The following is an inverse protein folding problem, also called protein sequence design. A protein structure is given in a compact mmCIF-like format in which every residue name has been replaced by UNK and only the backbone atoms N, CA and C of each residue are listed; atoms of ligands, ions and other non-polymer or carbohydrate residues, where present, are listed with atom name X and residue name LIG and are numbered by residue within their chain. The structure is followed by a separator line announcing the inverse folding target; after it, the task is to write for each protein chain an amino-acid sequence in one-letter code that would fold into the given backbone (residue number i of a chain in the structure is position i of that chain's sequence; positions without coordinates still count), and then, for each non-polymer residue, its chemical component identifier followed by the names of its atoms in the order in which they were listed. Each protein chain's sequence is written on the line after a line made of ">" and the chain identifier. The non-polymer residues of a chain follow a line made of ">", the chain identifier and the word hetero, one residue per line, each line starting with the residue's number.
data_IF_577762895238
#
_entry.id   IF_577762895238
#
_cell.length_a   1.000
_cell.length_b   1.000
_cell.length_c   1.000
_cell.angle_alpha   90.00
_cell.angle_beta   90.00
_cell.angle_gamma   90.00
#
_symmetry.space_group_name_H-M   'P 1'
#
loop_
_entity.id
_entity.type
_entity.pdbx_description
1 polymer ?
#
# COMPACT_ATOMS: atom_id res chain seq x y z
N UNK A 1 0.40 3.19 14.35
CA UNK A 1 1.46 1.47 13.92
C UNK A 1 0.47 1.17 13.13
N UNK A 2 0.78 0.84 12.32
CA UNK A 2 0.01 -0.20 11.07
C UNK A 2 0.24 -1.31 11.26
N UNK A 3 -0.60 -2.25 10.80
CA UNK A 3 -0.46 -3.41 11.65
C UNK A 3 0.68 -4.13 10.90
N UNK A 4 1.33 -3.88 9.63
CA UNK A 4 2.34 -4.84 8.64
C UNK A 4 3.77 -4.08 8.78
N UNK A 5 3.49 -2.39 9.18
CA UNK A 5 5.29 -1.51 8.43
C UNK A 5 5.32 -0.59 10.25
N UNK A 6 6.42 -1.18 10.55
CA UNK A 6 7.30 -0.17 12.05
C UNK A 6 7.38 1.01 11.34
N UNK A 7 7.28 2.25 12.04
CA UNK A 7 8.17 3.21 11.08
C UNK A 7 9.29 3.77 12.10
N UNK A 8 10.22 3.86 12.10
CA UNK A 8 11.77 4.77 12.87
C UNK A 8 11.70 5.94 12.22
N UNK A 9 11.62 6.75 13.52
CA UNK A 9 12.39 8.65 13.10
C UNK A 9 13.59 8.21 13.63
N UNK A 10 14.46 8.27 12.93
CA UNK A 10 15.86 8.68 13.46
C UNK A 10 16.28 10.41 13.71
N UNK A 11 15.45 10.85 12.53
CA UNK A 11 15.13 12.47 12.72
C UNK A 11 14.14 13.54 12.57
N UNK A 12 13.88 13.69 13.58
CA UNK A 12 12.46 14.64 13.40
C UNK A 12 12.20 15.57 12.15
N UNK A 13 11.28 15.64 11.49
CA UNK A 13 11.08 17.02 10.63
C UNK A 13 10.38 18.06 11.33
N UNK A 14 11.00 19.47 10.61
CA UNK A 14 10.64 20.25 11.08
C UNK A 14 9.08 21.23 10.23
N UNK A 15 9.33 22.39 10.42
CA UNK A 15 8.50 23.41 9.50
C UNK A 15 9.53 23.86 8.31
N UNK A 16 10.53 23.99 8.42
CA UNK A 16 11.43 24.20 7.41
C UNK A 16 12.09 23.34 6.55
N UNK A 17 12.56 22.24 7.59
CA UNK A 17 13.18 21.02 6.99
C UNK A 17 12.77 19.20 6.67
N UNK A 18 13.27 19.00 6.32
CA UNK A 18 12.67 17.33 6.35
C UNK A 18 13.41 16.73 7.48
N UNK A 19 13.00 15.67 8.02
CA UNK A 19 13.77 14.46 8.79
C UNK A 19 13.94 13.38 8.39
N UNK A 20 14.13 12.70 8.65
CA UNK A 20 15.00 11.51 8.33
C UNK A 20 14.17 10.20 8.85
N UNK A 21 13.78 9.12 8.27
CA UNK A 21 12.99 8.13 9.00
C UNK A 21 13.38 6.25 8.12
N UNK A 22 12.92 5.70 8.76
CA UNK A 22 12.18 4.03 7.91
C UNK A 22 11.62 3.33 8.10
N UNK A 23 10.86 3.21 6.96
CA UNK A 23 10.07 1.89 7.08
C UNK A 23 10.49 0.41 7.42
N UNK A 24 9.90 0.43 8.53
CA UNK A 24 10.49 -1.04 8.93
C UNK A 24 9.33 -2.23 8.56
N UNK A 25 10.01 -3.04 7.33
CA UNK A 25 8.31 -3.89 6.87
C UNK A 25 8.86 -5.60 7.47
N UNK A 26 7.50 -5.84 8.46
CA UNK A 26 7.23 -6.98 9.06
C UNK A 26 6.84 -8.15 8.46
N UNK A 27 7.30 -9.25 8.69
CA UNK A 27 6.31 -10.26 7.78
C UNK A 27 4.87 -10.73 8.43
N UNK A 28 3.90 -9.68 9.54
CA UNK A 28 2.74 -9.68 9.10
C UNK A 28 1.86 -9.51 8.49
N UNK A 29 0.66 -9.99 8.36
CA UNK A 29 -0.21 -9.57 7.33
C UNK A 29 -1.80 -9.32 8.36
N UNK A 30 -2.51 -8.63 7.57
CA UNK A 30 -4.13 -8.21 8.08
C UNK A 30 -4.77 -8.47 7.23
N UNK A 31 -6.10 -9.40 7.40
CA UNK A 31 -7.36 -9.32 6.85
C UNK A 31 -8.53 -9.20 7.71
N UNK A 32 -9.44 -8.80 6.76
CA UNK A 32 -11.18 -8.06 7.48
C UNK A 32 -10.54 -7.12 8.67
N UNK A 33 -9.13 -5.94 8.71
CA UNK A 33 -9.03 -5.47 9.07
C UNK A 33 -9.18 -5.50 10.71
N UNK A 34 -8.76 -6.83 11.04
CA UNK A 34 -8.39 -7.63 12.05
C UNK A 34 -7.41 -7.26 12.93
N UNK A 35 -6.37 -6.32 12.40
CA UNK A 35 -4.90 -6.54 12.70
C UNK A 35 -3.74 -7.66 12.78
N UNK A 36 -2.91 -7.78 13.51
CA UNK A 36 -1.78 -8.63 12.97
C UNK A 36 -2.48 -10.04 13.38
N UNK A 37 -2.56 -10.80 11.99
CA UNK A 37 -2.59 -12.49 12.16
C UNK A 37 -1.95 -13.04 13.26
N UNK A 38 -2.75 -14.43 13.75
CA UNK A 38 -1.33 -15.14 14.29
C UNK A 38 -0.91 -15.57 13.85
N UNK A 39 -0.22 -15.74 12.53
CA UNK A 39 0.89 -15.97 11.84
C UNK A 39 1.39 -14.64 11.62
N UNK A 40 2.57 -15.47 10.93
CA UNK A 40 3.52 -14.37 10.15
C UNK A 40 3.81 -14.91 8.59
N UNK A 41 3.87 -14.44 7.55
CA UNK A 41 4.24 -14.77 5.97
C UNK A 41 5.78 -14.51 6.12
N UNK A 42 6.94 -15.43 6.54
CA UNK A 42 8.27 -15.50 6.33
C UNK A 42 8.52 -14.95 4.84
N UNK A 43 9.80 -13.98 5.02
CA UNK A 43 10.43 -12.94 4.18
C UNK A 43 8.98 -11.86 3.30
N UNK A 44 7.67 -12.11 3.62
CA UNK A 44 7.38 -10.97 3.13
C UNK A 44 7.47 -9.70 3.28
N UNK A 45 7.52 -9.14 4.84
CA UNK A 45 8.25 -7.53 5.07
C UNK A 45 9.53 -7.73 3.76
N UNK A 46 10.21 -8.56 3.71
CA UNK A 46 11.76 -8.23 2.76
C UNK A 46 11.38 -8.31 1.04
N UNK A 47 10.38 -8.90 0.75
CA UNK A 47 9.88 -9.39 -0.69
C UNK A 47 9.25 -7.71 -0.50
N UNK A 48 8.18 -7.24 0.14
CA UNK A 48 7.64 -5.58 0.09
C UNK A 48 9.00 -4.72 -0.17
N UNK A 49 9.86 -4.90 0.91
CA UNK A 49 10.80 -3.29 0.52
C UNK A 49 11.66 -3.55 -0.30
N UNK A 50 12.12 -5.23 -0.96
CA UNK A 50 12.33 -4.89 -2.16
C UNK A 50 11.73 -4.71 -3.44
N UNK A 51 10.56 -4.86 -3.58
CA UNK A 51 9.86 -4.72 -4.67
C UNK A 51 9.61 -3.04 -4.54
N UNK A 52 9.22 -2.21 -3.36
CA UNK A 52 9.29 -1.47 -2.94
C UNK A 52 10.07 -0.11 -3.66
N UNK A 53 11.18 -0.69 -3.41
CA UNK A 53 12.33 0.23 -3.24
C UNK A 53 13.24 0.09 -4.95
N UNK A 54 12.88 -1.03 -5.57
CA UNK A 54 12.52 -1.37 -6.60
C UNK A 54 11.91 0.13 -7.69
N UNK A 55 10.53 -0.06 -7.30
CA UNK A 55 9.83 0.92 -8.06
C UNK A 55 10.00 2.39 -7.44
N UNK A 56 10.77 2.88 -6.40
CA UNK A 56 11.15 3.85 -6.34
C UNK A 56 12.59 4.31 -7.18
N UNK A 57 13.18 3.41 -7.63
CA UNK A 57 14.75 3.64 -8.13
C UNK A 57 13.90 3.54 -9.68
N UNK A 58 13.25 3.06 -9.91
CA UNK A 58 12.62 3.25 -11.21
C UNK A 58 12.12 4.33 -11.38
N UNK A 59 11.21 5.51 -10.44
CA UNK A 59 10.58 6.14 -10.48
C UNK A 59 11.51 7.21 -10.99
N UNK A 60 12.89 7.74 -9.69
CA UNK A 60 13.79 8.28 -9.92
C UNK A 60 14.59 8.58 -11.54
N UNK A 61 14.53 7.00 -12.02
CA UNK A 61 15.06 7.21 -13.41
C UNK A 61 14.06 7.58 -14.41
N UNK A 62 12.86 7.98 -13.97
CA UNK A 62 11.93 8.37 -14.68
C UNK A 62 11.50 10.03 -14.47
N UNK A 63 13.08 10.25 -13.45
CA UNK A 63 12.54 11.85 -13.08
C UNK A 63 11.26 12.28 -12.05
N UNK A 64 10.88 11.41 -11.51
CA UNK A 64 9.67 11.76 -10.52
C UNK A 64 10.10 11.69 -9.21
N UNK A 65 9.83 12.73 -8.42
CA UNK A 65 10.71 13.47 -6.97
C UNK A 65 9.65 12.24 -6.14
N UNK A 66 11.20 11.75 -5.15
CA UNK A 66 10.25 11.00 -4.62
C UNK A 66 10.99 10.99 -2.79
N UNK A 67 10.63 10.35 -2.22
CA UNK A 67 11.17 10.57 -0.36
C UNK A 67 11.90 9.34 -0.55
N UNK A 68 12.52 8.37 -1.45
CA UNK A 68 13.42 7.49 -1.04
C UNK A 68 14.85 7.99 -0.68
N UNK A 69 15.53 7.50 0.42
CA UNK A 69 16.73 7.29 0.12
C UNK A 69 17.66 6.29 -0.19
N UNK A 70 17.36 5.33 -0.31
CA UNK A 70 17.77 4.06 -0.21
C UNK A 70 17.09 2.82 0.84
N UNK A 71 17.93 1.42 0.76
CA UNK A 71 17.87 0.43 1.37
C UNK A 71 18.80 0.26 2.57
N UNK A 72 18.32 0.00 3.62
CA UNK A 72 19.61 -0.16 4.75
C UNK A 72 20.12 -1.29 5.08
N UNK A 73 21.14 -1.56 4.98
CA UNK A 73 22.15 -2.79 5.21
C UNK A 73 22.81 -2.62 6.05
N UNK A 74 23.34 -3.82 7.10
CA UNK A 74 24.33 -4.01 8.34
C UNK A 74 25.79 -3.35 7.75
N UNK A 75 26.35 -2.36 8.64
CA UNK A 75 26.91 -1.79 7.95
C UNK A 75 28.17 -2.67 8.41
N UNK A 76 29.63 -2.18 8.61
CA UNK A 76 30.97 -3.31 8.58
C UNK A 76 31.23 -3.73 9.97
N UNK A 77 30.37 -2.80 11.31
CA UNK A 77 30.54 -2.96 12.25
C UNK A 77 29.51 -4.34 12.89
N UNK A 78 29.88 -5.39 14.03
CA UNK A 78 29.05 -6.04 14.63
C UNK A 78 29.07 -5.92 15.59
N UNK A 79 27.52 -5.92 15.90
CA UNK A 79 26.68 -5.26 17.39
C UNK A 79 25.48 -4.94 17.65
N UNK A 80 24.92 -5.01 18.53
CA UNK A 80 23.52 -3.63 18.85
C UNK A 80 23.38 -2.55 17.99
N UNK A 81 24.52 -1.90 18.47
CA UNK A 81 24.47 -0.34 17.86
C UNK A 81 25.46 0.12 16.48
N UNK A 82 25.68 -1.23 15.70
CA UNK A 82 25.66 -0.91 14.06
C UNK A 82 25.28 0.16 13.41
N UNK A 83 25.71 0.82 12.94
CA UNK A 83 25.71 1.73 11.90
C UNK A 83 25.40 1.20 11.23
N UNK A 84 23.83 1.47 10.31
CA UNK A 84 23.52 0.79 9.38
C UNK A 84 23.53 1.89 7.89
N UNK A 85 24.67 1.21 7.08
CA UNK A 85 24.45 1.83 5.26
C UNK A 85 23.50 1.78 4.71
N UNK A 86 23.19 2.93 4.18
CA UNK A 86 22.34 3.39 2.97
C UNK A 86 22.50 2.72 1.86
N UNK A 87 22.30 1.64 1.35
CA UNK A 87 22.60 1.80 -0.24
C UNK A 87 21.61 1.91 -1.12
N UNK A 88 21.80 2.11 -2.83
CA UNK A 88 20.76 1.46 -3.57
C UNK A 88 20.40 0.05 -3.65
N UNK A 89 19.04 -0.36 -3.76
CA UNK A 89 18.97 -1.62 -3.74
C UNK A 89 19.79 -2.22 -4.62
N UNK A 90 20.20 -2.23 -5.90
CA UNK A 90 21.37 -3.16 -6.40
C UNK A 90 22.44 -3.39 -5.75
N UNK A 91 22.98 -2.44 -5.17
CA UNK A 91 24.11 -2.22 -3.93
C UNK A 91 23.76 -3.76 -3.30
N UNK A 92 22.82 -3.36 -2.29
CA UNK A 92 21.87 -4.59 -1.36
C UNK A 92 22.09 -5.86 -1.93
N UNK A 93 21.62 -5.94 -3.27
CA UNK A 93 20.87 -7.30 -3.78
C UNK A 93 22.53 -7.92 -4.17
N UNK A 94 23.22 -7.11 -4.93
CA UNK A 94 24.83 -7.84 -5.04
C UNK A 94 25.33 -8.17 -3.70
N UNK A 95 25.38 -7.97 -2.69
CA UNK A 95 25.71 -7.89 -0.93
C UNK A 95 25.07 -9.29 -0.90
N UNK A 96 24.31 -10.08 -1.44
CA UNK A 96 23.01 -11.30 -1.07
C UNK A 96 22.15 -10.49 -0.42
N UNK A 97 22.25 -9.73 0.21
CA UNK A 97 21.44 -9.08 1.22
C UNK A 97 19.80 -8.24 0.47
N UNK A 98 18.72 -9.24 1.10
CA UNK A 98 17.03 -8.70 0.54
C UNK A 98 16.99 -7.83 2.09
N UNK A 99 16.83 -6.59 1.65
CA UNK A 99 16.30 -5.48 2.32
C UNK A 99 15.09 -5.77 3.50
N UNK A 100 14.95 -5.43 4.49
CA UNK A 100 13.71 -5.16 4.86
C UNK A 100 13.11 -3.30 5.88
N UNK A 101 14.38 -2.68 5.12
CA UNK A 101 14.64 -1.35 5.85
C UNK A 101 14.54 -0.41 4.80
N UNK A 102 13.39 0.40 4.80
CA UNK A 102 13.43 1.40 3.38
C UNK A 102 13.72 2.78 3.87
N UNK A 103 14.91 3.76 3.83
CA UNK A 103 15.30 4.90 4.44
C UNK A 103 14.17 6.04 3.50
N UNK A 104 13.90 6.69 3.76
CA UNK A 104 13.52 7.99 3.29
C UNK A 104 13.41 8.91 4.37
N UNK A 105 13.36 10.44 3.51
CA UNK A 105 13.57 11.51 3.70
C UNK A 105 11.78 11.55 4.83
N UNK A 106 11.75 12.35 5.77
CA UNK A 106 10.59 12.36 6.47
C UNK A 106 9.78 14.09 6.84
N UNK A 107 8.83 14.17 6.24
CA UNK A 107 7.63 15.23 6.35
C UNK A 107 7.13 15.01 7.38
N UNK A 108 6.74 16.53 7.34
CA UNK A 108 5.53 16.53 9.00
C UNK A 108 4.06 16.18 8.77
N UNK A 109 3.55 15.70 9.30
CA UNK A 109 2.22 14.72 9.60
C UNK A 109 1.19 15.53 11.07
N UNK A 110 1.43 16.81 10.55
CA UNK A 110 0.60 17.22 12.05
C UNK A 110 -0.71 16.39 12.35
N UNK A 111 -1.35 16.92 13.69
CA UNK A 111 -2.35 16.44 14.51
C UNK A 111 -3.63 17.13 12.98
N UNK A 112 -4.65 16.03 12.81
CA UNK A 112 -5.55 16.93 12.21
C UNK A 112 -6.82 17.43 13.16
N UNK A 113 -7.06 18.44 13.39
CA UNK A 113 -8.23 19.04 14.48
C UNK A 113 -9.01 18.68 14.28
N UNK A 114 -9.98 17.60 14.86
CA UNK A 114 -12.02 17.81 14.64
C UNK A 114 -13.06 18.14 15.34
N UNK A 115 -14.19 18.19 15.11
CA UNK A 115 -15.08 18.74 16.22
C UNK A 115 -16.54 17.89 15.54
N UNK A 116 -16.73 16.40 15.89
CA UNK A 116 -17.46 15.57 15.37
C UNK A 116 -16.94 15.00 14.33
N UNK A 117 -17.72 15.52 13.18
CA UNK A 117 -16.93 15.31 11.64
C UNK A 117 -16.38 16.61 10.77
N UNK A 118 -16.66 17.60 11.68
CA UNK A 118 -16.13 18.69 10.90
C UNK A 118 -14.57 19.05 11.18
N UNK A 119 -13.47 18.50 10.13
CA UNK A 119 -11.88 18.45 9.66
C UNK A 119 -11.54 19.85 9.88
N UNK A 120 -10.94 20.08 10.45
CA UNK A 120 -9.84 21.76 10.86
C UNK A 120 -8.84 21.47 9.77
N UNK A 121 -8.56 21.46 8.13
CA UNK A 121 -7.67 21.42 7.37
C UNK A 121 -6.66 22.69 7.11
N UNK A 122 -7.33 23.74 7.60
CA UNK A 122 -6.71 25.51 7.61
C UNK A 122 -5.35 24.99 9.09
N UNK A 123 -6.05 24.42 10.02
CA UNK A 123 -5.37 24.29 11.25
C UNK A 123 -4.22 23.09 10.59
N UNK A 124 -4.03 22.47 10.08
CA UNK A 124 -3.31 21.40 9.87
C UNK A 124 -2.02 22.13 9.09
N UNK A 125 -2.87 22.57 7.72
CA UNK A 125 -1.80 23.37 7.13
C UNK A 125 -0.75 24.32 7.99
N UNK A 126 -1.95 25.24 8.38
CA UNK A 126 -0.84 26.18 9.33
C UNK A 126 0.35 25.57 10.40
N UNK A 127 0.10 24.72 11.05
CA UNK A 127 0.74 23.69 11.52
C UNK A 127 2.35 23.65 10.88
N UNK A 128 2.33 22.63 9.79
CA UNK A 128 2.46 22.37 8.56
C UNK A 128 3.78 23.31 8.17
N UNK A 129 3.01 24.40 7.91
CA UNK A 129 4.07 24.90 6.66
C UNK A 129 4.16 24.67 5.68
N UNK A 130 5.36 24.69 4.74
CA UNK A 130 5.64 24.41 3.59
C UNK A 130 6.35 23.06 3.94
N UNK A 131 6.06 21.96 4.19
CA UNK A 131 6.97 20.79 4.61
C UNK A 131 5.69 19.97 5.30
N UNK A 132 4.76 19.00 4.66
CA UNK A 132 4.15 18.18 4.90
C UNK A 132 3.87 16.88 4.16
N UNK A 133 3.00 15.87 4.66
CA UNK A 133 2.38 14.87 3.95
C UNK A 133 0.60 15.42 3.52
N UNK A 134 0.43 15.39 2.69
CA UNK A 134 -0.64 15.73 1.77
C UNK A 134 -1.94 15.00 2.45
N UNK A 135 -2.29 15.80 3.13
CA UNK A 135 -3.95 14.88 3.87
C UNK A 135 -4.89 13.89 2.73
N UNK A 136 -4.25 13.09 1.60
CA UNK A 136 -5.26 12.55 0.73
C UNK A 136 -4.41 11.33 -0.06
N UNK A 137 -5.29 10.44 -0.13
CA UNK A 137 -4.69 8.98 -0.70
C UNK A 137 -4.95 9.32 -1.98
N UNK A 138 -4.41 9.19 -3.25
CA UNK A 138 -4.50 9.62 -4.53
C UNK A 138 -4.96 7.70 -5.23
N UNK A 139 -5.99 7.28 -5.41
CA UNK A 139 -5.80 6.15 -5.77
C UNK A 139 -6.06 6.13 -7.27
N UNK A 140 -5.45 5.44 -7.69
CA UNK A 140 -6.21 5.40 -9.91
C UNK A 140 -6.35 4.14 -10.08
N UNK A 141 -6.75 3.37 -10.87
CA UNK A 141 -7.54 2.30 -11.48
C UNK A 141 -7.13 2.10 -13.10
N UNK A 142 -6.86 1.44 -13.30
CA UNK A 142 -6.91 0.52 -14.57
C UNK A 142 -7.89 -0.65 -14.47
N UNK A 143 -8.40 -1.58 -13.82
CA UNK A 143 -9.84 -2.29 -14.08
C UNK A 143 -10.42 -1.85 -12.70
N UNK A 144 -11.68 -2.15 -13.26
CA UNK A 144 -12.85 -2.00 -12.12
C UNK A 144 -13.33 -3.36 -11.38
N UNK A 145 -12.82 -3.95 -10.59
CA UNK A 145 -13.35 -5.15 -10.04
C UNK A 145 -14.58 -5.31 -9.34
N UNK A 146 -15.57 -6.51 -9.45
CA UNK A 146 -16.99 -6.53 -8.62
C UNK A 146 -16.94 -5.73 -7.61
N UNK A 147 -15.78 -6.01 -6.94
CA UNK A 147 -16.42 -5.30 -4.77
C UNK A 147 -15.91 -3.53 -4.78
N UNK A 148 -15.34 -3.25 -6.12
CA UNK A 148 -15.08 -1.77 -6.45
C UNK A 148 -16.31 -1.05 -5.81
N UNK A 149 -15.55 0.75 -5.13
CA UNK A 149 -16.41 1.12 -4.17
C UNK A 149 -17.12 1.91 -5.38
N UNK A 150 -16.03 2.01 -6.73
CA UNK A 150 -16.31 3.05 -7.89
C UNK A 150 -18.06 2.78 -8.05
N UNK A 151 -18.23 1.23 -8.70
CA UNK A 151 -19.60 0.67 -8.82
C UNK A 151 -21.08 1.49 -7.95
N UNK A 152 -20.99 2.09 -7.18
CA UNK A 152 -21.86 2.06 -5.84
C UNK A 152 -21.76 4.17 -6.26
N UNK A 153 -21.08 4.52 -6.95
CA UNK A 153 -21.31 6.09 -6.85
C UNK A 153 -20.98 6.73 -8.46
N UNK A 154 -20.67 5.81 -9.34
CA UNK A 154 -20.83 6.10 -11.16
C UNK A 154 -21.58 5.09 -11.50
N UNK A 155 -21.99 5.42 -13.15
CA UNK A 155 -22.20 4.37 -14.00
C UNK A 155 -21.08 3.91 -14.98
N UNK A 156 -20.92 2.91 -15.78
CA UNK A 156 -20.00 2.67 -16.74
C UNK A 156 -19.94 3.39 -17.75
N UNK A 157 -20.60 4.30 -18.47
CA UNK A 157 -21.05 5.31 -19.31
C UNK A 157 -19.88 6.46 -18.82
N UNK A 158 -19.96 6.46 -17.89
CA UNK A 158 -19.24 7.70 -17.09
C UNK A 158 -17.62 7.76 -17.75
N UNK A 159 -17.34 6.26 -18.09
CA UNK A 159 -15.95 5.90 -18.09
C UNK A 159 -16.12 5.46 -19.79
N UNK A 160 -16.72 5.89 -20.42
CA UNK A 160 -16.01 5.43 -21.88
C UNK A 160 -16.58 3.89 -21.91
N UNK A 161 -17.32 3.25 -21.14
CA UNK A 161 -17.66 2.29 -21.71
C UNK A 161 -19.13 1.41 -21.70
N UNK A 162 -19.56 0.86 -22.71
CA UNK A 162 -20.19 0.39 -23.41
C UNK A 162 -21.49 -0.50 -22.79
N UNK A 163 -21.69 -0.29 -21.73
CA UNK A 163 -22.39 -1.07 -20.44
C UNK A 163 -23.80 -0.25 -19.87
N UNK A 164 -25.06 -0.85 -20.13
CA UNK A 164 -25.85 -0.03 -19.13
C UNK A 164 -25.82 0.35 -17.98
N UNK A 165 -25.06 -1.31 -17.33
CA UNK A 165 -24.74 -1.01 -16.00
C UNK A 165 -24.05 -1.92 -15.62
N UNK A 166 -22.92 -2.02 -14.38
CA UNK A 166 -21.57 -2.38 -14.12
C UNK A 166 -22.08 -4.57 -14.40
N UNK A 167 -21.31 -4.90 -14.99
CA UNK A 167 -21.33 -6.42 -15.20
C UNK A 167 -20.99 -7.26 -13.97
N UNK A 168 -21.10 -8.06 -13.86
CA UNK A 168 -20.94 -9.00 -12.58
C UNK A 168 -19.24 -10.06 -12.55
N UNK A 169 -18.28 -8.91 -13.08
CA UNK A 169 -17.01 -9.31 -13.67
C UNK A 169 -16.36 -7.88 -13.89
N UNK A 170 -14.74 -8.65 -13.15
CA UNK A 170 -13.70 -7.18 -13.49
C UNK A 170 -14.04 -6.35 -15.00
N UNK A 171 -13.99 -5.09 -15.15
CA UNK A 171 -13.88 -4.41 -16.01
C UNK A 171 -12.80 -3.60 -15.86
N UNK A 172 -12.01 -3.63 -17.50
CA UNK A 172 -10.67 -2.95 -17.87
C UNK A 172 -11.56 -1.48 -18.03
N UNK A 173 -10.84 -0.58 -17.87
CA UNK A 173 -10.87 0.84 -18.54
C UNK A 173 -9.99 0.97 -19.52
N UNK A 174 -10.32 1.69 -20.49
CA UNK A 174 -9.97 2.11 -21.84
C UNK A 174 -8.88 3.48 -21.22
N UNK A 175 -8.93 3.76 -20.40
CA UNK A 175 -8.42 5.22 -19.41
C UNK A 175 -8.32 5.02 -18.08
N UNK A 176 -7.11 4.83 -17.67
CA UNK A 176 -7.07 5.00 -16.11
C UNK A 176 -7.31 5.85 -15.11
N UNK A 177 -8.38 6.04 -14.45
CA UNK A 177 -8.60 6.88 -13.74
C UNK A 177 -8.28 7.40 -12.32
N UNK A 178 -8.31 8.57 -11.88
CA UNK A 178 -7.76 8.75 -10.72
C UNK A 178 -8.96 9.27 -9.64
N UNK A 179 -9.01 9.16 -9.00
CA UNK A 179 -9.90 9.30 -7.27
C UNK A 179 -9.15 9.84 -6.42
N UNK A 180 -9.88 10.74 -5.60
CA UNK A 180 -9.06 11.61 -4.19
C UNK A 180 -9.75 10.91 -2.97
N UNK A 181 -9.10 10.32 -2.03
CA UNK A 181 -10.12 10.47 -0.84
C UNK A 181 -8.73 11.10 0.59
N UNK A 182 -9.90 11.11 1.70
CA UNK A 182 -9.42 11.97 2.52
C UNK A 182 -8.46 10.77 3.10
N UNK A 183 -7.51 11.44 3.55
CA UNK A 183 -6.40 10.88 4.60
C UNK A 183 -6.60 11.32 6.27
N UNK A 184 -6.47 10.77 7.13
CA UNK A 184 -6.43 10.61 8.63
C UNK A 184 -7.88 11.05 9.07
N UNK A 185 -8.79 11.47 8.43
CA UNK A 185 -9.85 11.35 8.64
C UNK A 185 -10.58 9.75 9.74
N UNK A 186 -11.39 10.18 10.59
CA UNK A 186 -11.78 8.50 11.26
C UNK A 186 -12.09 7.23 9.84
N UNK A 187 -12.82 7.83 9.30
CA UNK A 187 -13.19 6.96 7.95
C UNK A 187 -13.23 7.57 6.61
N UNK A 188 -11.81 7.22 5.72
CA UNK A 188 -11.72 7.62 4.54
C UNK A 188 -13.37 8.05 3.35
N UNK A 189 -13.16 8.47 2.79
CA UNK A 189 -14.05 9.21 2.17
C UNK A 189 -13.50 10.06 0.68
N UNK A 190 -14.33 9.27 -0.45
CA UNK A 190 -14.25 9.90 -1.92
C UNK A 190 -14.67 11.13 -1.66
N UNK A 191 -13.62 12.42 -2.44
CA UNK A 191 -13.57 13.59 -2.42
C UNK A 191 -14.12 14.30 -4.45
N UNK A 192 -15.23 15.03 -4.19
CA UNK A 192 -14.89 15.79 -5.71
C UNK A 192 -13.87 16.51 -5.69
N UNK A 193 -13.61 17.31 -6.75
CA UNK A 193 -12.00 18.20 -7.29
C UNK A 193 -12.17 19.57 -6.10
N UNK A 194 -13.09 19.76 -6.07
CA UNK A 194 -13.06 20.99 -4.87
C UNK A 194 -12.92 20.64 -3.69
N UNK A 195 -13.28 19.42 -3.34
CA UNK A 195 -13.02 18.91 -1.76
C UNK A 195 -11.60 18.86 -1.98
N UNK A 196 -11.21 17.84 -2.54
CA UNK A 196 -9.60 17.64 -2.90
C UNK A 196 -8.85 18.50 -2.53
N UNK A 197 -8.97 19.83 -3.38
CA UNK A 197 -8.02 20.92 -3.56
C UNK A 197 -8.03 21.47 -2.34
N UNK A 198 -9.18 22.25 -1.88
CA UNK A 198 -8.93 22.52 -0.34
C UNK A 198 -8.38 21.97 0.33
N UNK A 199 -8.26 20.29 0.44
CA UNK A 199 -7.85 19.53 1.45
C UNK A 199 -6.35 18.87 1.23
N UNK A 200 -5.91 19.27 -0.23
CA UNK A 200 -4.07 19.29 -0.77
C UNK A 200 -3.66 20.41 -0.18
N UNK A 201 -4.30 22.12 0.18
CA UNK A 201 -3.65 23.50 0.60
C UNK A 201 -2.95 23.52 -0.64
N UNK A 202 -1.94 23.71 -0.35
CA UNK A 202 -0.49 24.43 -1.36
C UNK A 202 -0.50 23.38 -2.53
N UNK A 203 -0.64 22.05 -2.23
CA UNK A 203 0.03 21.33 -3.00
C UNK A 203 -1.48 21.30 -4.49
N UNK A 204 -0.74 20.89 -5.60
CA UNK A 204 -2.10 20.99 -6.77
C UNK A 204 -2.62 20.26 -7.07
N UNK A 205 -3.83 19.91 -7.02
CA UNK A 205 -4.91 19.05 -7.27
C UNK A 205 -4.36 17.98 -8.62
N UNK A 206 -4.28 19.27 -9.54
CA UNK A 206 -3.67 18.67 -11.14
C UNK A 206 -2.35 18.10 -11.34
N UNK A 207 -1.66 18.53 -10.51
CA UNK A 207 0.26 18.24 -9.93
C UNK A 207 -0.35 16.75 -9.64
N UNK A 208 -1.13 16.71 -8.68
CA UNK A 208 -0.83 15.62 -7.78
C UNK A 208 -1.74 14.11 -9.19
N UNK A 209 -3.02 14.61 -9.73
CA UNK A 209 -3.20 13.64 -10.93
C UNK A 209 -2.35 13.45 -11.87
N UNK A 210 -1.43 14.28 -11.91
CA UNK A 210 -0.72 13.88 -13.31
C UNK A 210 0.95 13.01 -12.47
N UNK A 211 1.15 13.58 -11.30
CA UNK A 211 1.61 12.36 -11.09
C UNK A 211 1.06 11.28 -10.37
N UNK A 212 0.08 10.74 -9.85
CA UNK A 212 -0.35 9.55 -9.94
C UNK A 212 -0.37 9.18 -11.49
N UNK A 213 -0.98 9.30 -12.67
CA UNK A 213 -1.23 8.82 -13.22
C UNK A 213 0.10 8.67 -14.35
N UNK A 214 1.37 8.96 -13.74
CA UNK A 214 2.92 8.79 -14.54
C UNK A 214 3.12 7.94 -13.35
N UNK A 215 3.13 7.96 -12.42
CA UNK A 215 3.58 6.61 -11.38
C UNK A 215 2.68 5.23 -12.05
N UNK A 216 0.99 5.09 -12.10
CA UNK A 216 0.56 4.41 -12.24
C UNK A 216 1.19 3.61 -13.40
N UNK A 217 1.10 4.57 -14.76
CA UNK A 217 1.98 4.27 -16.30
C UNK A 217 3.12 2.96 -15.90
N UNK A 218 4.20 3.66 -15.12
CA UNK A 218 5.60 3.82 -14.94
C UNK A 218 5.30 1.89 -14.10
N UNK A 219 4.32 1.59 -13.11
CA UNK A 219 4.29 0.49 -12.88
C UNK A 219 3.52 -0.47 -13.55
N UNK A 220 2.16 0.06 -14.03
CA UNK A 220 2.00 -0.71 -14.90
C UNK A 220 2.68 -1.48 -16.32
N UNK A 221 3.17 -0.56 -17.11
CA UNK A 221 4.69 -1.06 -17.72
C UNK A 221 5.42 -2.13 -17.29
N UNK A 222 5.82 -1.98 -15.75
CA UNK A 222 6.73 -2.60 -15.68
C UNK A 222 6.23 -4.26 -15.18
N UNK A 223 4.81 -4.49 -14.61
CA UNK A 223 3.92 -5.47 -14.62
C UNK A 223 3.67 -6.47 -16.06
N UNK A 224 3.53 -5.31 -16.69
CA UNK A 224 3.44 -5.79 -18.22
C UNK A 224 4.40 -6.55 -18.41
N UNK A 225 5.68 -6.24 -18.48
CA UNK A 225 6.92 -6.62 -18.85
C UNK A 225 7.31 -8.17 -18.09
N UNK A 226 6.47 -8.60 -16.97
CA UNK A 226 7.15 -9.77 -16.05
C UNK A 226 5.51 -10.40 -16.16
N UNK A 227 4.71 -9.76 -16.85
CA UNK A 227 3.20 -11.00 -16.90
C UNK A 227 2.37 -10.43 -15.85
N UNK A 228 2.40 -9.72 -15.06
CA UNK A 228 1.20 -9.33 -14.50
C UNK A 228 0.31 -8.25 -14.85
N UNK A 229 -1.20 -8.35 -14.62
CA UNK A 229 -1.98 -7.17 -14.83
C UNK A 229 -1.69 -6.32 -13.54
N UNK A 230 -1.76 -4.63 -13.60
CA UNK A 230 -1.87 -4.22 -12.79
C UNK A 230 -3.12 -3.16 -12.38
N UNK A 231 -4.12 -3.93 -11.54
CA UNK A 231 -5.47 -3.68 -11.87
C UNK A 231 -5.69 -2.25 -11.13
N UNK A 232 -5.46 -1.69 -9.59
CA UNK A 232 -5.67 -0.52 -9.37
C UNK A 232 -4.11 -0.40 -8.03
N UNK A 233 -4.56 0.93 -7.30
CA UNK A 233 -3.23 1.14 -6.94
C UNK A 233 -3.53 2.24 -6.05
N UNK A 234 -2.39 3.00 -5.14
CA UNK A 234 -2.34 4.61 -4.68
C UNK A 234 -1.27 4.89 -4.42
N UNK A 235 -1.28 5.98 -4.54
CA UNK A 235 0.07 6.98 -3.80
C UNK A 235 -0.19 7.60 -2.44
N UNK A 236 0.69 7.90 -2.10
CA UNK A 236 0.51 9.42 -1.27
C UNK A 236 2.12 10.58 -1.38
N UNK A 237 1.78 11.34 -1.29
CA UNK A 237 2.26 12.47 -1.78
C UNK A 237 2.97 13.25 -0.60
N UNK A 238 4.01 13.59 -0.43
CA UNK A 238 4.09 15.14 0.16
C UNK A 238 4.87 15.84 -0.51
N UNK A 239 4.33 17.27 -0.15
CA UNK A 239 4.60 18.47 -0.18
C UNK A 239 5.78 19.17 0.77
N UNK A 240 6.76 19.97 -0.26
CA UNK A 240 8.21 20.31 0.45
C UNK A 240 8.50 21.65 -0.39
N UNK A 241 8.79 22.60 -0.19
CA UNK A 241 9.35 24.22 -0.20
C UNK A 241 8.77 23.76 -1.76
N UNK A 242 7.54 23.81 -2.01
CA UNK A 242 6.80 24.24 -3.50
C UNK A 242 6.99 22.70 -4.49
N UNK A 243 7.40 21.71 -4.29
CA UNK A 243 7.42 20.50 -4.73
C UNK A 243 6.55 19.42 -4.16
N UNK A 244 6.15 18.37 -5.02
CA UNK A 244 5.46 17.16 -4.67
C UNK A 244 6.21 16.15 -5.09
N UNK A 245 6.74 15.10 -3.66
CA UNK A 245 7.08 13.67 -4.13
C UNK A 245 6.60 13.06 -4.03
N UNK A 246 6.34 11.69 -4.37
CA UNK A 246 5.86 10.27 -3.74
C UNK A 246 6.37 9.81 -2.71
N UNK A 247 5.60 9.46 -1.54
CA UNK A 247 5.95 9.40 -0.55
C UNK A 247 4.66 7.91 -0.15
N UNK A 248 5.04 7.37 1.24
CA UNK A 248 5.09 6.23 1.85
C UNK A 248 5.93 5.22 1.13
N UNK A 249 4.67 4.00 0.89
CA UNK A 249 5.37 2.58 0.02
C UNK A 249 4.32 2.89 -1.29
N UNK A 250 5.02 2.32 -2.74
CA UNK A 250 4.19 2.31 -3.99
C UNK A 250 4.63 0.98 -4.74
N UNK A 251 3.40 0.92 -5.22
CA UNK A 251 3.29 -0.71 -6.45
C UNK A 251 3.86 -1.81 -5.60
N UNK A 252 3.83 -2.12 -4.40
CA UNK A 252 3.70 -3.15 -3.73
C UNK A 252 2.46 -4.31 -3.69
N UNK A 253 2.58 -5.32 -3.89
CA UNK A 253 1.56 -6.32 -3.94
C UNK A 253 0.36 -6.13 -2.87
N UNK A 254 1.03 -5.41 -1.20
CA UNK A 254 0.23 -4.90 -0.42
C UNK A 254 -0.84 -3.46 -0.76
N UNK A 255 -0.13 -3.12 -1.79
CA UNK A 255 -0.11 -1.45 -1.46
C UNK A 255 -1.39 -1.12 -2.58
N UNK A 256 -1.35 -2.33 -3.60
CA UNK A 256 -1.74 -2.42 -5.07
C UNK A 256 -1.96 -3.72 -5.64
N UNK A 257 -3.28 -3.82 -6.48
CA UNK A 257 -4.06 -5.36 -6.58
C UNK A 257 -3.21 -5.35 -7.76
N UNK A 258 -2.40 -6.53 -7.86
CA UNK A 258 -1.99 -7.52 -9.21
C UNK A 258 -2.28 -8.99 -9.70
N UNK A 259 -2.72 -9.06 -10.25
CA UNK A 259 -2.99 -10.29 -11.05
C UNK A 259 -2.04 -10.47 -12.01
N UNK A 260 -1.71 -12.26 -11.90
CA UNK A 260 -0.78 -12.71 -12.95
C UNK A 260 -1.92 -14.03 -13.26
N UNK A 261 -1.92 -14.41 -14.36
CA UNK A 261 -3.27 -15.16 -14.98
C UNK A 261 -4.51 -15.46 -14.54
N UNK A 262 -4.79 -14.27 -14.08
CA UNK A 262 -5.99 -14.43 -13.25
C UNK A 262 -6.23 -14.85 -12.42
N UNK A 263 -4.81 -14.56 -10.84
CA UNK A 263 -4.90 -15.23 -10.14
C UNK A 263 -3.99 -13.85 -9.45
N UNK A 264 -5.07 -13.29 -8.17
CA UNK A 264 -4.57 -12.15 -7.30
C UNK A 264 -3.10 -12.51 -6.44
N UNK A 265 -1.86 -11.78 -6.76
CA UNK A 265 -0.97 -11.98 -6.05
C UNK A 265 -0.62 -11.08 -4.82
N UNK A 266 -1.42 -11.20 -3.34
CA UNK A 266 -1.64 -10.56 -2.49
C UNK A 266 -2.27 -11.43 -1.33
N UNK A 267 -2.09 -11.28 0.01
CA UNK A 267 -2.64 -11.10 1.12
C UNK A 267 -4.32 -12.02 0.32
N UNK A 268 -4.82 -11.15 -0.13
CA UNK A 268 -6.30 -11.82 -0.85
C UNK A 268 -6.67 -13.57 -0.84
N UNK A 269 -5.45 -13.97 -1.09
CA UNK A 269 -5.53 -15.54 -1.05
C UNK A 269 -5.60 -16.25 0.12
N UNK A 270 -5.14 -15.33 1.42
CA UNK A 270 -4.82 -16.30 2.56
C UNK A 270 -6.84 -15.29 3.14
N UNK A 271 -7.35 -14.31 2.69
CA UNK A 271 -8.48 -13.40 2.81
C UNK A 271 -9.41 -15.11 2.62
N UNK A 272 -9.33 -15.37 1.52
CA UNK A 272 -10.19 -16.38 0.81
C UNK A 272 -10.05 -17.49 1.53
N UNK A 273 -8.50 -17.85 1.65
CA UNK A 273 -8.26 -19.32 2.56
C UNK A 273 -9.23 -19.13 3.84
N UNK A 274 -9.35 -17.88 4.70
CA UNK A 274 -9.83 -17.85 6.18
C UNK A 274 -11.37 -17.84 6.16
N UNK A 275 -12.03 -17.98 4.89
CA UNK A 275 -13.72 -17.43 4.45
C UNK A 275 -13.77 -18.80 4.67
N UNK A 276 -13.04 -19.66 3.80
CA UNK A 276 -13.55 -20.86 3.72
C UNK A 276 -13.60 -21.85 4.93
N UNK A 277 -12.56 -21.66 5.34
CA UNK A 277 -12.21 -22.70 6.68
C UNK A 277 -12.33 -21.87 7.44
N UNK A 278 -12.67 -20.38 8.10
CA UNK A 278 -12.93 -19.90 9.35
C UNK A 278 -14.11 -19.16 9.15
N UNK A 279 -15.59 -19.99 8.56
CA UNK A 279 -16.89 -18.64 8.31
C UNK A 279 -17.45 -18.19 9.68
N UNK A 280 -17.10 -19.29 11.06
CA UNK A 280 -17.59 -18.94 12.00
C UNK A 280 -16.95 -17.48 12.77
N UNK A 281 -15.87 -17.51 12.97
CA UNK A 281 -15.07 -16.31 12.74
C UNK A 281 -15.29 -15.19 11.95
N UNK A 282 -15.37 -15.49 10.84
CA UNK A 282 -15.06 -13.94 9.47
C UNK A 282 -16.77 -13.41 9.97
N UNK A 283 -17.66 -14.17 10.45
CA UNK A 283 -19.00 -14.03 10.34
C UNK A 283 -19.10 -13.14 11.59
N UNK A 284 -18.30 -13.92 12.83
CA UNK A 284 -18.34 -12.91 13.97
C UNK A 284 -17.71 -11.89 13.70
N UNK A 285 -16.31 -11.64 13.15
CA UNK A 285 -16.19 -10.07 12.68
C UNK A 285 -17.29 -9.28 12.02
N UNK A 286 -17.83 -9.88 11.02
CA UNK A 286 -19.07 -9.14 10.49
C UNK A 286 -20.09 -8.86 11.92
N UNK A 287 -20.67 -9.42 12.53
CA UNK A 287 -21.63 -9.27 13.47
C UNK A 287 -21.09 -7.67 14.54
N UNK A 288 -19.73 -8.57 14.61
CA UNK A 288 -19.19 -7.27 15.58
C UNK A 288 -19.14 -5.86 15.47
N UNK A 289 -18.73 -5.64 13.83
CA UNK A 289 -18.53 -4.01 12.97
C UNK A 289 -20.06 -3.74 12.96
N UNK A 290 -21.02 -4.47 12.61
CA UNK A 290 -22.43 -4.20 12.56
C UNK A 290 -22.81 -3.47 14.14
N UNK A 291 -22.69 -4.16 14.56
CA UNK A 291 -22.88 -3.86 16.38
C UNK A 291 -22.07 -3.02 16.74
N UNK A 292 -20.85 -2.46 16.47
CA UNK A 292 -20.10 -1.39 16.54
C UNK A 292 -20.65 -0.25 16.00
N UNK A 293 -21.37 -0.44 14.90
CA UNK A 293 -21.47 0.92 14.02
C UNK A 293 -22.81 1.27 14.70
N UNK A 294 -23.91 0.51 14.77
CA UNK A 294 -24.55 0.39 15.34
C UNK A 294 -25.12 0.84 16.99
N UNK A 295 -23.67 0.93 17.94
CA UNK A 295 -23.53 1.04 19.51
C UNK A 295 -22.37 3.04 19.10
N UNK A 296 -22.42 3.03 17.77
CA UNK A 296 -21.10 4.32 17.72
C UNK A 296 -19.66 3.94 18.43
N UNK A 297 -19.33 2.96 18.60
CA UNK A 297 -18.32 2.49 19.50
C UNK A 297 -17.00 2.22 18.33
N UNK A 298 -15.79 2.52 18.44
CA UNK A 298 -14.68 2.34 17.75
C UNK A 298 -14.11 1.05 17.79
N UNK A 299 -14.12 0.30 18.90
CA UNK A 299 -13.54 -0.61 19.19
C UNK A 299 -14.58 -2.01 18.69
N UNK A 300 -15.03 -2.25 17.66
CA UNK A 300 -15.59 -3.29 16.69
C UNK A 300 -15.29 -4.52 17.93
N UNK A 301 -13.30 -4.70 17.87
CA UNK A 301 -12.73 -5.93 17.87
C UNK A 301 -13.48 -6.63 19.19
N UNK A 302 -13.42 -5.62 20.19
CA UNK A 302 -13.82 -6.13 21.70
C UNK A 302 -15.15 -6.77 21.85
N UNK A 303 -15.90 -6.57 21.09
CA UNK A 303 -17.01 -6.90 20.62
C UNK A 303 -17.15 -8.55 20.13
N UNK A 304 -16.33 -8.93 19.21
CA UNK A 304 -15.71 -10.12 18.57
C UNK A 304 -15.46 -11.67 19.39
N UNK A 305 -16.06 -12.26 19.98
CA UNK A 305 -16.18 -13.26 20.54
C UNK A 305 -15.31 -14.09 19.94
N UNK A 306 -14.42 -14.33 18.97
CA UNK A 306 -13.88 -15.22 18.60
C UNK A 306 -12.75 -14.57 17.83
N UNK A 307 -11.64 -15.22 17.87
CA UNK A 307 -10.03 -15.49 17.27
C UNK A 307 -9.84 -15.89 15.88
N UNK A 308 -9.36 -15.36 15.11
CA UNK A 308 -8.71 -16.71 14.13
C UNK A 308 -7.47 -17.65 14.54
N UNK A 309 -7.75 -18.63 13.92
CA UNK A 309 -7.34 -20.23 14.36
C UNK A 309 -5.91 -19.53 13.73
N UNK A 310 -4.50 -20.55 13.98
CA UNK A 310 -3.41 -20.25 12.84
C UNK A 310 -3.59 -21.27 11.72
N UNK A 311 -2.90 -20.93 11.05
CA UNK A 311 -3.39 -21.90 9.55
C UNK A 311 -1.97 -22.44 9.49
N UNK A 312 -2.32 -23.36 9.18
CA UNK A 312 -1.26 -24.87 8.71
C UNK A 312 0.01 -24.22 7.85
N UNK A 313 1.41 -24.83 8.01
CA UNK A 313 2.65 -24.51 7.49
C UNK A 313 2.95 -24.30 6.37
N UNK A 314 2.02 -25.45 5.95
CA UNK A 314 1.72 -25.58 4.16
C UNK A 314 1.32 -24.25 3.23
N UNK A 315 0.21 -23.46 3.95
CA UNK A 315 -0.58 -22.40 3.60
C UNK A 315 0.36 -21.27 3.55
N UNK A 316 0.85 -20.78 4.56
CA UNK A 316 2.53 -20.07 5.20
C UNK A 316 3.24 -19.86 3.61
N UNK A 317 3.53 -20.94 3.64
CA UNK A 317 4.52 -21.60 2.90
C UNK A 317 3.96 -21.06 1.16
N UNK A 318 2.64 -21.46 0.72
CA UNK A 318 2.59 -21.33 -0.08
C UNK A 318 2.44 -19.74 -0.29
N UNK A 319 1.62 -19.11 0.51
CA UNK A 319 1.86 -17.51 0.62
C UNK A 319 3.19 -16.61 0.16
N UNK A 320 3.82 -17.40 1.00
CA UNK A 320 5.39 -16.82 1.35
C UNK A 320 5.66 -17.11 0.09
N UNK A 321 5.73 -18.35 -0.65
CA UNK A 321 6.34 -18.72 -2.30
C UNK A 321 5.55 -17.74 -3.12
N UNK A 322 4.02 -17.27 -3.22
CA UNK A 322 3.42 -16.15 -3.98
C UNK A 322 4.02 -15.15 -3.71
N UNK A 323 4.67 -14.43 -2.34
CA UNK A 323 5.07 -12.99 -2.66
C UNK A 323 6.71 -12.81 -2.92
N UNK A 324 7.47 -14.17 -2.46
CA UNK A 324 8.59 -14.44 -2.88
C UNK A 324 8.95 -14.69 -4.54
N UNK A 325 8.00 -15.44 -5.21
CA UNK A 325 8.72 -15.43 -6.35
C UNK A 325 7.82 -14.04 -7.34
N UNK A 326 6.80 -13.54 -7.03
CA UNK A 326 6.17 -12.92 -7.65
C UNK A 326 7.07 -11.68 -7.62
N UNK A 327 7.84 -11.02 -6.39
CA UNK A 327 8.57 -10.43 -6.31
C UNK A 327 9.91 -10.67 -7.35
N UNK A 328 10.08 -11.73 -7.37
CA UNK A 328 11.56 -12.71 -8.17
C UNK A 328 11.30 -11.56 -9.93
N UNK A 329 9.63 -12.37 -10.27
CA UNK A 329 9.72 -11.97 -11.29
C UNK A 329 9.43 -10.92 -11.67
N UNK A 330 8.89 -9.89 -10.97
CA UNK A 330 8.14 -8.64 -10.76
C UNK A 330 9.79 -7.77 -11.20
N UNK A 331 10.89 -7.75 -10.75
CA UNK A 331 11.42 -7.22 -10.29
C UNK A 331 12.66 -7.78 -11.36
N UNK A 332 12.46 -8.56 -12.13
CA UNK A 332 13.35 -9.57 -12.87
C UNK A 332 14.60 -9.84 -12.95
N UNK A 333 15.15 -10.24 -11.17
CA UNK A 333 15.59 -11.14 -10.38
C UNK A 333 15.58 -12.80 -9.40
N UNK A 334 16.40 -13.09 -8.84
CA UNK A 334 16.60 -14.63 -8.64
C UNK A 334 16.90 -13.65 -7.25
N UNK A 335 16.19 -12.81 -6.18
CA UNK A 335 16.42 -12.30 -5.31
C UNK A 335 16.19 -13.31 -3.58
N UNK A 336 15.10 -14.11 -3.99
CA UNK A 336 14.57 -15.29 -2.84
C UNK A 336 14.08 -16.42 -3.67
N UNK A 337 15.02 -17.41 -2.52
CA UNK A 337 15.02 -18.51 -2.75
C UNK A 337 13.34 -19.70 -2.90
N UNK A 338 12.82 -19.47 -4.14
CA UNK A 338 11.10 -19.28 -4.22
C UNK A 338 11.19 -20.29 -5.65
N UNK A 339 9.89 -20.66 -5.78
CA UNK A 339 9.44 -21.19 -6.86
C UNK A 339 9.35 -20.57 -7.85
N UNK A 340 9.30 -20.46 -9.47
CA UNK A 340 8.86 -19.47 -10.66
C UNK A 340 7.54 -19.53 -10.03
N UNK A 341 7.07 -18.58 -10.53
CA UNK A 341 6.05 -17.56 -10.32
C UNK A 341 4.67 -18.69 -11.07
N UNK A 342 4.86 -19.05 -12.07
CA UNK A 342 3.63 -19.80 -12.61
C UNK A 342 3.33 -21.15 -11.65
N UNK A 343 4.47 -21.75 -10.94
CA UNK A 343 4.33 -23.02 -9.78
C UNK A 343 3.79 -22.07 -8.37
N UNK A 344 3.93 -20.74 -8.11
CA UNK A 344 3.56 -20.30 -6.67
C UNK A 344 1.80 -20.15 -7.08
N UNK A 345 1.78 -19.53 -8.68
CA UNK A 345 0.60 -19.21 -8.70
C UNK A 345 -0.36 -20.74 -8.65
N UNK A 346 -0.08 -21.67 -9.19
CA UNK A 346 -1.04 -23.11 -9.65
C UNK A 346 -1.10 -23.07 -7.57
N UNK A 347 0.24 -23.39 -7.02
CA UNK A 347 -0.15 -23.80 -5.91
C UNK A 347 -1.18 -22.75 -4.91
N UNK A 348 -1.05 -21.09 -5.10
CA UNK A 348 -2.26 -20.38 -4.79
C UNK A 348 -3.80 -21.09 -5.02
N UNK A 349 -3.85 -21.33 -6.02
CA UNK A 349 -5.04 -21.91 -6.66
C UNK A 349 -5.47 -23.03 -5.79
N UNK A 350 -4.80 -23.42 -5.26
CA UNK A 350 -4.97 -24.89 -4.60
C UNK A 350 -5.56 -25.37 -3.57
N UNK A 351 -4.86 -23.78 -2.97
CA UNK A 351 -5.77 -23.23 -1.31
C UNK A 351 -7.25 -23.34 -1.39
#
# INVERSE_FOLDING_TARGET
>A
MTSVKDFRIDQEPTAEDLGRGAFVFTDDYSVFDWGKMPDEIPQKGASLCTMGAYNFEVLEQNHIPTHYEGVAVPGEAVGADAERAVVDLSEALVAGIAPREMVISLTQAPDLPHDGADYDYDAYHEAAGENFLIPLEIVFRNTVPVGSSLRKRSEPTEYGLDYEVWPDEPVDLPEPIVEFSTKYEKQDRYLDREQADRIAGAADINRLEELALSVDHILTEQAARSGFVHEDGKIECLYYGGEIHVADVVGTFDENRFSYDGQEVSKEVLRQYHKRTQPEWVAAVSEAKDAADERGVADWKSLCDREPEPLESAVIETARDLYCAGTNAYVGGDVFDAPDIDTAVEAAREL
#
